data_IF_545714892447
#
_entry.id   IF_545714892447
#
_cell.length_a   1.000
_cell.length_b   1.000
_cell.length_c   1.000
_cell.angle_alpha   90.00
_cell.angle_beta   90.00
_cell.angle_gamma   90.00
#
_symmetry.space_group_name_H-M   'P 1'
#
loop_
_entity.id
_entity.type
_entity.pdbx_description
1 polymer ?
#
# COMPACT_ATOMS: atom_id res chain seq x y z
N UNK A 1 -5.50 20.01 -15.36
CA UNK A 1 -5.88 18.92 -15.36
C UNK A 1 -5.18 18.22 -14.22
N UNK A 2 -5.84 18.00 -12.98
CA UNK A 2 -5.09 18.23 -11.33
C UNK A 2 -5.60 16.82 -11.16
N UNK A 3 -4.60 15.71 -10.79
CA UNK A 3 -4.78 14.17 -10.56
C UNK A 3 -5.80 14.65 -9.47
N UNK A 4 -6.70 13.43 -9.46
CA UNK A 4 -7.52 13.42 -8.18
C UNK A 4 -6.60 12.45 -7.00
N UNK A 5 -6.47 13.68 -5.93
CA UNK A 5 -6.36 12.69 -4.84
C UNK A 5 -5.36 13.89 -3.91
N UNK A 6 -4.52 14.88 -4.62
CA UNK A 6 -3.73 15.33 -4.09
C UNK A 6 -4.45 16.90 -3.98
N UNK A 7 -5.10 16.58 -2.32
CA UNK A 7 -5.68 17.54 -1.59
C UNK A 7 -4.11 18.18 -0.85
N UNK A 8 -3.90 19.52 -1.52
CA UNK A 8 -2.64 20.28 -1.13
C UNK A 8 -2.94 21.47 -0.03
N UNK A 9 -2.77 21.61 1.02
CA UNK A 9 -3.46 22.51 2.11
C UNK A 9 -2.04 23.26 2.30
N UNK A 10 -1.63 24.29 1.75
CA UNK A 10 -0.33 25.19 2.05
C UNK A 10 -0.21 25.82 3.49
N UNK A 11 -0.62 25.10 4.43
CA UNK A 11 -0.25 25.48 5.88
C UNK A 11 -0.55 24.34 6.52
N UNK A 12 -0.15 23.16 6.05
CA UNK A 12 0.67 22.14 6.63
C UNK A 12 1.48 21.33 6.16
N UNK A 13 2.32 22.30 4.95
CA UNK A 13 3.61 21.11 4.80
C UNK A 13 5.00 21.40 5.31
N UNK A 14 5.02 21.88 6.71
CA UNK A 14 5.93 21.95 7.71
C UNK A 14 5.49 20.33 8.13
N UNK A 15 4.06 19.81 8.78
CA UNK A 15 4.31 18.95 9.22
C UNK A 15 4.46 17.74 8.16
N UNK A 16 4.00 18.07 7.01
CA UNK A 16 3.95 16.69 6.07
C UNK A 16 5.53 16.41 5.54
N UNK A 17 6.80 17.41 5.64
CA UNK A 17 7.92 17.17 6.30
C UNK A 17 8.33 16.27 7.00
N UNK A 18 7.95 16.58 8.03
CA UNK A 18 8.42 16.12 9.21
C UNK A 18 7.93 14.91 9.49
N UNK A 19 6.84 14.50 9.10
CA UNK A 19 6.18 13.04 8.95
C UNK A 19 6.65 12.25 7.82
N UNK A 20 6.97 12.63 6.90
CA UNK A 20 7.57 11.53 6.13
C UNK A 20 8.95 11.57 6.36
N UNK A 21 10.09 12.34 6.75
CA UNK A 21 10.90 12.34 7.41
C UNK A 21 11.45 11.49 8.26
N UNK A 22 10.33 11.73 9.18
CA UNK A 22 10.10 10.62 10.57
C UNK A 22 9.56 8.93 9.75
N UNK A 23 8.68 8.89 9.02
CA UNK A 23 8.16 7.43 8.57
C UNK A 23 9.49 6.70 7.80
N UNK A 24 10.08 7.46 7.09
CA UNK A 24 11.21 7.30 6.11
C UNK A 24 12.29 6.95 6.81
N UNK A 25 12.28 7.78 8.15
CA UNK A 25 13.67 7.48 8.90
C UNK A 25 14.15 5.99 8.53
N UNK A 26 15.87 5.82 8.68
CA UNK A 26 16.93 5.06 8.51
C UNK A 26 16.04 3.69 10.03
N UNK A 27 15.54 4.33 10.91
CA UNK A 27 15.48 3.94 12.12
C UNK A 27 14.23 2.55 11.56
N UNK A 28 12.89 3.73 11.27
CA UNK A 28 11.54 2.78 11.48
C UNK A 28 11.59 2.26 9.86
N UNK A 29 12.53 2.55 9.03
CA UNK A 29 12.40 1.50 7.46
C UNK A 29 12.45 0.38 7.20
N UNK A 30 13.31 0.26 8.18
CA UNK A 30 13.57 -1.34 8.53
C UNK A 30 12.39 -2.45 9.28
N UNK A 31 11.56 -2.04 9.59
CA UNK A 31 10.74 -2.20 10.33
C UNK A 31 9.43 -2.04 9.19
N UNK A 32 8.87 -3.55 9.58
CA UNK A 32 7.19 -3.31 8.31
C UNK A 32 6.48 -2.71 8.79
N UNK A 33 6.25 -2.04 9.59
CA UNK A 33 5.24 -0.93 9.85
C UNK A 33 5.85 0.73 9.66
N UNK A 34 6.90 0.86 9.53
CA UNK A 34 7.86 1.97 8.94
C UNK A 34 8.05 1.82 7.55
N UNK A 35 8.66 0.79 7.24
CA UNK A 35 8.34 0.40 5.52
C UNK A 35 6.77 0.69 4.66
N UNK A 36 5.97 0.23 5.60
CA UNK A 36 5.21 0.43 4.97
C UNK A 36 4.18 2.04 4.51
N UNK A 37 4.14 2.35 6.28
CA UNK A 37 4.11 3.82 6.24
C UNK A 37 4.97 4.91 5.42
N UNK A 38 5.88 4.70 4.88
CA UNK A 38 6.88 5.35 4.16
C UNK A 38 6.72 5.36 2.42
N UNK A 39 6.24 4.04 2.64
CA UNK A 39 5.99 3.67 1.00
C UNK A 39 4.11 4.58 0.55
N UNK A 40 3.43 4.14 1.25
CA UNK A 40 1.93 4.54 1.38
C UNK A 40 1.87 6.26 1.15
N UNK A 41 2.62 6.93 1.73
CA UNK A 41 3.09 8.52 1.37
C UNK A 41 3.94 8.43 0.27
N UNK A 42 4.35 7.72 -0.13
CA UNK A 42 5.54 8.06 -1.54
C UNK A 42 4.86 7.75 -2.31
N UNK A 43 4.27 6.77 -2.23
CA UNK A 43 2.94 5.76 -3.69
C UNK A 43 2.12 7.21 -3.77
N UNK A 44 1.55 8.30 -3.15
CA UNK A 44 0.45 9.40 -2.99
C UNK A 44 1.56 10.34 -4.16
N UNK A 45 3.01 10.30 -3.91
CA UNK A 45 3.45 11.72 -4.89
C UNK A 45 4.69 10.73 -6.00
N UNK A 46 3.96 9.53 -6.35
CA UNK A 46 4.97 8.79 -7.37
C UNK A 46 5.33 9.74 -8.77
N UNK A 47 4.07 10.64 -8.78
CA UNK A 47 4.41 11.47 -10.10
C UNK A 47 5.65 12.41 -9.77
N UNK A 48 6.14 12.65 -8.55
CA UNK A 48 6.94 13.09 -8.63
C UNK A 48 8.72 12.84 -8.91
N UNK A 49 8.39 11.45 -9.51
CA UNK A 49 9.74 10.32 -9.64
C UNK A 49 9.44 10.19 -11.39
N UNK A 50 8.39 10.37 -12.02
CA UNK A 50 8.22 10.07 -13.24
C UNK A 50 8.98 11.20 -13.91
N UNK A 51 9.21 10.91 -15.67
CA UNK A 51 10.58 11.59 -16.05
C UNK A 51 9.15 12.72 -16.01
N UNK A 52 9.99 13.85 -16.63
CA UNK A 52 9.53 15.49 -16.82
C UNK A 52 8.60 15.05 -18.18
N UNK A 53 8.69 14.84 -18.95
CA UNK A 53 7.81 14.11 -20.61
C UNK A 53 7.08 13.05 -20.39
N UNK A 54 6.94 12.73 -19.05
CA UNK A 54 5.89 11.35 -18.92
C UNK A 54 4.30 12.64 -18.55
N UNK A 55 3.52 11.90 -19.54
CA UNK A 55 1.73 12.52 -19.10
C UNK A 55 1.73 12.53 -17.92
N UNK A 56 1.82 11.38 -17.10
CA UNK A 56 1.15 11.31 -15.66
C UNK A 56 2.38 12.34 -14.30
N UNK A 57 3.60 12.66 -14.86
CA UNK A 57 4.71 13.41 -14.15
C UNK A 57 3.81 14.74 -14.05
N UNK A 58 4.22 14.91 -12.38
CA UNK A 58 4.10 16.25 -11.89
C UNK A 58 5.21 16.91 -11.15
N UNK A 59 6.30 16.49 -11.88
CA UNK A 59 7.89 16.89 -11.12
C UNK A 59 8.10 18.59 -11.56
N UNK A 60 7.69 18.93 -12.73
CA UNK A 60 7.78 20.11 -13.70
C UNK A 60 6.66 21.04 -13.07
N UNK A 61 5.37 20.40 -12.64
CA UNK A 61 4.10 21.52 -11.92
C UNK A 61 4.65 21.66 -10.83
N UNK A 62 4.89 20.57 -10.00
CA UNK A 62 5.23 21.02 -8.15
C UNK A 62 6.62 20.34 -7.95
N UNK A 63 7.32 21.07 -8.56
CA UNK A 63 9.03 20.91 -8.23
C UNK A 63 9.36 21.18 -6.90
N UNK A 64 8.61 22.67 -5.97
CA UNK A 64 8.89 22.80 -4.44
C UNK A 64 8.43 21.49 -3.88
N UNK A 65 7.15 21.02 -4.18
CA UNK A 65 6.49 20.05 -3.46
C UNK A 65 7.31 18.74 -3.56
N UNK A 66 7.31 18.34 -4.63
CA UNK A 66 8.37 17.06 -5.11
C UNK A 66 9.76 17.01 -4.18
N UNK A 67 10.35 17.88 -4.31
CA UNK A 67 11.92 17.94 -3.31
C UNK A 67 11.28 17.93 -2.11
N UNK A 68 10.73 18.17 -1.61
CA UNK A 68 10.32 17.06 0.37
C UNK A 68 10.26 16.04 0.12
N UNK A 69 9.75 15.15 -1.03
CA UNK A 69 9.29 13.90 -0.87
C UNK A 69 10.52 13.14 -1.41
N UNK A 70 10.88 13.79 -2.19
CA UNK A 70 12.37 12.82 -3.89
C UNK A 70 13.60 12.73 -2.34
N UNK A 71 14.04 13.16 -1.88
CA UNK A 71 14.85 13.23 -0.34
C UNK A 71 14.42 11.99 0.34
N UNK A 72 13.18 11.74 0.80
CA UNK A 72 12.75 10.72 2.07
C UNK A 72 12.22 9.52 1.73
N UNK A 73 11.67 9.57 0.13
CA UNK A 73 11.42 8.43 -0.32
C UNK A 73 12.47 7.25 -1.13
N UNK A 74 13.60 8.39 -1.59
CA UNK A 74 14.46 7.71 -2.39
C UNK A 74 15.28 6.54 -1.30
N UNK A 75 14.81 6.72 -0.06
CA UNK A 75 15.79 5.07 0.62
C UNK A 75 14.46 4.06 0.51
N UNK A 76 13.41 4.27 -0.15
CA UNK A 76 12.87 2.94 -0.41
C UNK A 76 12.99 2.06 -1.46
N UNK A 77 14.18 2.53 -2.61
CA UNK A 77 15.18 2.31 -3.74
C UNK A 77 16.41 1.47 -3.05
N UNK A 78 16.60 1.83 -1.45
CA UNK A 78 17.96 1.85 -1.31
C UNK A 78 17.99 0.60 -0.30
N UNK A 79 16.78 0.39 0.25
CA UNK A 79 16.33 -0.96 1.38
C UNK A 79 15.47 -1.96 0.79
N UNK A 80 15.70 -3.36 1.10
CA UNK A 80 14.87 -4.01 0.65
C UNK A 80 13.82 -4.01 1.34
N UNK A 81 12.44 -4.52 1.01
CA UNK A 81 11.20 -4.37 1.62
C UNK A 81 11.46 -5.30 2.85
N UNK A 82 11.22 -5.03 4.05
CA UNK A 82 11.19 -6.12 5.11
C UNK A 82 10.53 -7.26 4.92
N UNK A 83 11.01 -8.15 4.58
CA UNK A 83 10.37 -9.33 4.52
C UNK A 83 9.32 -9.39 5.59
N UNK A 84 8.16 -9.88 5.69
CA UNK A 84 7.38 -10.78 6.96
C UNK A 84 7.65 -12.06 6.84
N UNK A 85 9.10 -12.65 7.07
CA UNK A 85 9.69 -13.85 7.89
C UNK A 85 8.94 -13.37 9.45
N UNK A 86 8.01 -13.19 9.88
CA UNK A 86 7.39 -13.38 10.93
C UNK A 86 7.71 -15.22 10.76
N UNK A 87 8.43 -15.95 10.70
CA UNK A 87 8.96 -17.02 11.41
C UNK A 87 8.59 -16.83 12.89
N UNK A 88 7.54 -16.72 13.33
CA UNK A 88 6.42 -17.53 14.11
C UNK A 88 6.61 -18.85 13.73
N UNK A 89 7.58 -19.35 14.84
CA UNK A 89 6.90 -20.83 15.46
C UNK A 89 5.70 -21.37 15.25
N UNK A 90 4.66 -21.20 14.31
CA UNK A 90 3.98 -22.18 14.31
C UNK A 90 3.85 -23.72 14.60
N UNK A 91 4.65 -24.36 15.77
CA UNK A 91 4.63 -25.43 16.21
C UNK A 91 3.23 -25.38 16.38
N UNK A 92 1.94 -26.06 15.26
CA UNK A 92 1.08 -26.83 15.94
C UNK A 92 -0.01 -26.66 14.48
N UNK A 93 0.17 -28.29 13.60
CA UNK A 93 -0.70 -28.50 12.96
C UNK A 93 -2.20 -27.99 12.90
N UNK A 94 -1.65 -26.59 11.43
CA UNK A 94 -2.61 -25.87 11.03
C UNK A 94 -2.80 -27.05 10.06
N UNK A 95 -4.47 -27.39 10.58
CA UNK A 95 -5.13 -28.06 9.34
C UNK A 95 -6.34 -26.76 8.78
N UNK A 96 -5.65 -26.54 7.43
CA UNK A 96 -6.70 -25.54 6.88
C UNK A 96 -8.15 -25.78 7.13
N UNK A 97 -9.03 -25.05 7.47
CA UNK A 97 -10.17 -25.75 7.21
C UNK A 97 -10.82 -26.13 5.51
N UNK A 98 -11.03 -27.05 5.72
CA UNK A 98 -11.73 -27.40 4.34
C UNK A 98 -12.51 -26.50 3.29
N UNK A 99 -12.56 -26.31 2.20
CA UNK A 99 -13.03 -25.33 1.44
C UNK A 99 -14.38 -25.32 2.18
N UNK A 100 -15.86 -24.03 2.03
CA UNK A 100 -16.97 -24.38 1.93
C UNK A 100 -17.39 -25.13 0.61
N UNK A 101 -18.54 -26.22 0.75
CA UNK A 101 -18.61 -26.75 -0.12
C UNK A 101 -19.39 -25.78 -0.86
N UNK A 102 -20.48 -24.86 -0.48
CA UNK A 102 -21.06 -23.53 -1.23
C UNK A 102 -20.68 -22.45 -1.82
N UNK A 103 -18.87 -22.48 -2.06
CA UNK A 103 -18.06 -21.22 -2.30
C UNK A 103 -18.66 -20.99 -3.72
N UNK A 104 -18.87 -22.35 -4.70
CA UNK A 104 -19.65 -21.85 -5.91
C UNK A 104 -21.02 -21.36 -5.94
N UNK A 105 -21.71 -21.39 -4.91
CA UNK A 105 -22.88 -20.67 -4.46
C UNK A 105 -22.95 -19.07 -4.06
N UNK A 106 -21.79 -18.93 -3.11
CA UNK A 106 -21.43 -17.93 -2.60
C UNK A 106 -21.08 -16.99 -3.67
N UNK A 107 -19.64 -17.62 -4.28
CA UNK A 107 -19.00 -16.23 -5.20
C UNK A 107 -19.93 -16.66 -6.85
N UNK A 108 -21.27 -16.95 -6.47
CA UNK A 108 -21.93 -17.33 -7.91
C UNK A 108 -21.76 -15.92 -8.99
N UNK A 109 -21.55 -15.70 -10.27
CA UNK A 109 -21.82 -14.38 -10.75
C UNK A 109 -23.39 -13.37 -10.25
N UNK A 110 -24.40 -14.12 -9.96
CA UNK A 110 -25.44 -13.77 -9.66
C UNK A 110 -25.08 -12.99 -8.02
N UNK A 111 -24.41 -13.29 -7.59
CA UNK A 111 -24.48 -13.35 -5.68
C UNK A 111 -23.38 -11.71 -5.99
N UNK A 112 -21.98 -12.15 -6.44
CA UNK A 112 -21.26 -11.09 -6.42
C UNK A 112 -21.42 -9.92 -6.95
N UNK A 113 -22.65 -9.75 -7.93
CA UNK A 113 -23.22 -8.59 -8.04
C UNK A 113 -24.00 -7.52 -7.41
N UNK A 114 -24.34 -8.28 -5.66
CA UNK A 114 -24.89 -7.48 -4.44
C UNK A 114 -23.12 -7.17 -3.72
N UNK A 115 -24.01 -6.10 -3.36
CA UNK A 115 -22.98 -5.96 -1.96
C UNK A 115 -22.95 -7.04 -1.24
N UNK A 116 -23.68 -7.45 -0.34
CA UNK A 116 -24.37 -8.56 0.42
C UNK A 116 -23.76 -9.54 -0.12
N UNK A 117 -23.97 -10.76 -1.39
CA UNK A 117 -22.99 -11.55 -2.00
C UNK A 117 -21.62 -11.55 -2.37
N UNK A 118 -21.27 -9.84 -2.66
CA UNK A 118 -19.98 -10.02 -2.70
C UNK A 118 -19.17 -9.99 -1.19
N UNK A 119 -20.39 -9.64 -0.38
CA UNK A 119 -19.34 -9.62 0.82
C UNK A 119 -19.21 -11.08 1.22
N UNK A 120 -20.27 -12.05 1.64
CA UNK A 120 -20.14 -13.04 1.55
C UNK A 120 -19.41 -13.90 0.97
N UNK A 121 -19.18 -14.03 -0.33
CA UNK A 121 -18.09 -14.26 -1.09
C UNK A 121 -16.80 -13.98 -0.70
N UNK A 122 -16.25 -12.94 -0.23
CA UNK A 122 -14.98 -12.34 0.70
C UNK A 122 -14.87 -13.38 1.24
N UNK A 123 -16.04 -13.30 2.48
CA UNK A 123 -15.82 -13.99 3.83
C UNK A 123 -15.29 -15.50 3.37
N UNK A 124 -15.93 -16.19 2.85
CA UNK A 124 -15.78 -17.72 2.87
C UNK A 124 -14.84 -17.81 1.90
N UNK A 125 -13.95 -17.01 1.21
CA UNK A 125 -12.79 -17.05 0.71
C UNK A 125 -11.61 -16.68 0.63
N UNK A 126 -11.18 -15.69 1.89
CA UNK A 126 -10.06 -15.22 2.56
C UNK A 126 -9.54 -15.34 3.19
N UNK A 127 -10.10 -16.91 4.13
CA UNK A 127 -9.33 -17.92 5.05
C UNK A 127 -7.69 -18.56 3.68
N UNK A 128 -8.59 -19.09 2.46
CA UNK A 128 -7.74 -19.56 1.15
C UNK A 128 -7.29 -18.85 0.20
N UNK A 129 -7.07 -17.30 0.36
CA UNK A 129 -6.19 -16.41 -0.34
C UNK A 129 -4.54 -16.84 0.15
N UNK A 130 -4.08 -17.46 0.63
CA UNK A 130 -2.45 -17.43 0.75
C UNK A 130 -2.46 -18.67 -0.46
N UNK A 131 -3.16 -19.35 -1.15
CA UNK A 131 -3.20 -20.17 -2.39
C UNK A 131 -2.78 -19.45 -3.47
N UNK A 132 -3.20 -18.47 -3.66
CA UNK A 132 -3.39 -17.53 -4.66
C UNK A 132 -1.92 -16.08 -4.76
N UNK A 133 -1.14 -16.50 -3.99
CA UNK A 133 0.19 -16.08 -4.44
C UNK A 133 1.06 -16.34 -5.61
#
# INVERSE_FOLDING_TARGET
NTPPGLKFDPFKDDDAKAIIEGVCAEKDIKTFGGYQACREQCDSVYCCFLAPWESHSCANAFQPQCKIYIDSCAILDQVDPPTTEQKGTIKEDVSLPAADPNLPAYCSVKNVKSRDGMEQCKDVCMPGKCCFQ
#
